data_IF_783058231994
#
_entry.id   IF_783058231994
#
_cell.length_a   1.000
_cell.length_b   1.000
_cell.length_c   1.000
_cell.angle_alpha   90.00
_cell.angle_beta   90.00
_cell.angle_gamma   90.00
#
_symmetry.space_group_name_H-M   'P 1'
#
loop_
_entity.id
_entity.type
_entity.pdbx_description
1 polymer ?
#
# COMPACT_ATOMS: atom_id res chain seq x y z
N UNK A 1 -29.60 -51.73 -8.77
CA UNK A 1 -30.71 -50.26 -8.17
C UNK A 1 -29.18 -49.95 -6.93
N UNK A 2 -29.18 -48.55 -6.71
CA UNK A 2 -28.00 -48.38 -5.49
C UNK A 2 -26.19 -48.27 -5.63
N UNK A 3 -26.13 -47.95 -6.17
CA UNK A 3 -24.45 -47.41 -6.28
C UNK A 3 -24.31 -46.74 -4.42
N UNK A 4 -23.56 -47.27 -3.90
CA UNK A 4 -23.15 -46.64 -2.23
C UNK A 4 -22.44 -45.45 -2.56
N UNK A 5 -23.14 -44.33 -2.14
CA UNK A 5 -22.61 -42.87 -1.59
C UNK A 5 -21.65 -43.43 -0.32
N UNK A 6 -20.06 -43.88 -0.93
CA UNK A 6 -18.96 -43.60 0.23
C UNK A 6 -18.66 -41.96 0.45
N UNK A 7 -19.77 -41.16 1.13
CA UNK A 7 -19.12 -40.04 1.59
C UNK A 7 -17.93 -40.33 2.39
N UNK A 8 -16.63 -40.31 1.43
CA UNK A 8 -15.56 -40.31 1.78
C UNK A 8 -15.10 -39.35 3.09
N UNK A 9 -15.02 -39.35 3.66
CA UNK A 9 -14.70 -38.31 5.09
C UNK A 9 -12.82 -38.02 4.59
N UNK A 10 -12.70 -37.19 3.85
CA UNK A 10 -11.40 -37.09 3.58
C UNK A 10 -10.86 -36.14 4.00
N UNK A 11 -9.76 -36.70 5.01
CA UNK A 11 -8.86 -35.67 5.85
C UNK A 11 -8.35 -34.93 5.62
N UNK A 12 -8.02 -33.52 5.39
CA UNK A 12 -7.11 -32.74 5.25
C UNK A 12 -5.19 -33.23 5.64
N UNK A 13 -4.29 -33.58 4.70
CA UNK A 13 -2.73 -33.25 5.15
C UNK A 13 -2.80 -32.64 6.63
N UNK A 14 -2.22 -33.02 7.44
CA UNK A 14 -1.62 -32.18 8.37
C UNK A 14 -1.40 -31.04 7.74
N UNK A 15 0.01 -30.65 7.09
CA UNK A 15 0.61 -29.91 6.11
C UNK A 15 -0.23 -28.70 5.35
N UNK A 16 -1.23 -29.30 5.20
CA UNK A 16 -2.28 -28.13 4.75
C UNK A 16 -2.85 -26.87 6.29
N UNK A 17 -3.07 -27.73 7.19
CA UNK A 17 -3.20 -26.34 8.51
C UNK A 17 -1.64 -26.23 8.82
N UNK A 18 -0.56 -26.72 9.04
CA UNK A 18 1.32 -26.34 8.70
C UNK A 18 1.06 -25.03 7.95
N UNK A 19 0.42 -24.93 6.69
CA UNK A 19 0.58 -24.29 5.18
C UNK A 19 -0.01 -22.58 5.90
N UNK A 20 -1.42 -23.09 5.99
CA UNK A 20 -2.37 -22.02 6.93
C UNK A 20 -1.94 -21.06 8.50
N UNK A 21 -1.50 -21.91 9.29
CA UNK A 21 -0.93 -21.56 10.36
C UNK A 21 0.28 -20.60 9.55
N UNK A 22 1.41 -21.14 8.95
CA UNK A 22 2.67 -20.22 8.58
C UNK A 22 1.96 -18.98 7.72
N UNK A 23 0.72 -18.69 6.54
CA UNK A 23 0.26 -17.58 6.57
C UNK A 23 -0.18 -16.87 7.75
N UNK A 24 -0.71 -16.78 8.35
CA UNK A 24 -1.20 -16.45 9.32
C UNK A 24 -0.09 -15.63 9.99
N UNK A 25 0.86 -16.47 10.50
CA UNK A 25 2.19 -15.74 11.06
C UNK A 25 2.63 -14.96 10.29
N UNK A 26 3.04 -15.03 8.74
CA UNK A 26 3.26 -13.70 7.87
C UNK A 26 2.68 -12.86 7.63
N UNK A 27 1.24 -13.29 7.81
CA UNK A 27 -0.09 -11.83 7.82
C UNK A 27 0.55 -10.73 8.81
N UNK A 28 0.49 -12.00 10.40
CA UNK A 28 0.73 -10.79 11.35
C UNK A 28 1.86 -9.97 11.50
N UNK A 29 3.04 -10.86 11.12
CA UNK A 29 4.09 -10.07 10.68
C UNK A 29 4.30 -8.53 9.65
N UNK A 30 3.55 -9.19 8.66
CA UNK A 30 2.89 -8.19 7.64
C UNK A 30 2.63 -6.52 8.21
N UNK A 31 1.33 -7.06 8.92
CA UNK A 31 0.96 -6.10 9.83
C UNK A 31 1.45 -4.99 10.67
N UNK A 32 2.73 -5.55 11.16
CA UNK A 32 4.13 -5.24 12.19
C UNK A 32 4.67 -4.13 11.44
N UNK A 33 5.10 -4.74 10.39
CA UNK A 33 5.83 -3.75 8.90
C UNK A 33 4.75 -2.44 8.52
N UNK A 34 3.22 -2.62 8.27
CA UNK A 34 3.37 -1.81 8.05
C UNK A 34 2.98 -0.38 8.88
N UNK A 35 2.89 -1.11 10.10
CA UNK A 35 2.87 -0.21 11.24
C UNK A 35 4.55 0.55 11.46
N UNK A 36 5.32 -0.17 11.48
CA UNK A 36 6.82 0.46 11.21
C UNK A 36 6.70 1.10 10.41
N UNK A 37 6.10 0.70 8.58
CA UNK A 37 6.20 1.95 7.72
C UNK A 37 5.48 2.84 7.76
N UNK A 38 4.59 2.91 8.91
CA UNK A 38 4.07 4.38 8.94
C UNK A 38 4.82 5.22 9.83
N UNK A 39 5.51 4.56 10.79
CA UNK A 39 6.22 5.23 11.70
C UNK A 39 7.00 5.96 10.70
N UNK A 40 7.82 5.05 10.28
CA UNK A 40 9.38 5.88 9.09
C UNK A 40 8.65 6.65 8.24
N UNK A 41 7.45 6.29 8.14
CA UNK A 41 6.86 7.51 6.73
C UNK A 41 6.94 9.13 7.59
N UNK A 42 6.00 8.71 8.74
CA UNK A 42 6.02 10.38 9.85
C UNK A 42 7.53 10.86 10.28
N UNK A 43 8.53 9.90 10.43
CA UNK A 43 9.81 10.16 10.89
C UNK A 43 10.40 11.02 9.42
N UNK A 44 9.83 10.86 8.30
CA UNK A 44 10.77 10.72 7.12
C UNK A 44 11.69 9.98 6.96
N UNK A 45 11.85 9.18 7.23
CA UNK A 45 13.29 7.85 7.81
C UNK A 45 13.31 7.24 6.55
N UNK A 46 14.16 7.78 5.68
CA UNK A 46 13.94 6.96 3.89
C UNK A 46 15.26 6.17 4.13
N UNK A 47 16.37 5.91 4.85
CA UNK A 47 16.85 4.57 5.01
C UNK A 47 15.62 3.19 5.34
N UNK A 48 15.24 3.69 6.64
CA UNK A 48 14.29 2.45 6.83
C UNK A 48 12.98 2.36 6.34
N UNK A 49 12.88 3.16 5.00
CA UNK A 49 11.23 3.04 4.28
C UNK A 49 12.05 1.91 3.11
N UNK A 50 13.19 2.52 2.59
CA UNK A 50 13.85 1.34 1.69
C UNK A 50 14.21 -0.08 2.18
N UNK A 51 14.72 -0.36 3.88
CA UNK A 51 14.55 -1.30 4.33
C UNK A 51 13.02 -2.02 4.38
N UNK A 52 11.84 -1.67 5.09
CA UNK A 52 11.14 -1.92 5.13
C UNK A 52 10.19 -2.37 3.62
N UNK A 53 10.51 -1.82 2.09
CA UNK A 53 9.81 -1.81 1.61
C UNK A 53 10.63 -3.23 0.81
N UNK A 54 11.46 -3.33 1.08
CA UNK A 54 12.06 -4.75 0.44
C UNK A 54 12.03 -5.95 1.86
N UNK A 55 11.54 -6.05 2.84
CA UNK A 55 11.02 -6.93 3.95
C UNK A 55 9.60 -7.29 3.15
N UNK A 56 8.71 -6.07 3.14
CA UNK A 56 7.38 -6.11 2.68
C UNK A 56 7.26 -6.65 1.27
N UNK A 57 8.29 -6.64 0.35
CA UNK A 57 7.81 -7.63 -0.67
C UNK A 57 8.26 -8.69 -0.78
N UNK A 58 9.57 -9.33 0.57
CA UNK A 58 9.47 -10.45 0.46
C UNK A 58 8.62 -11.13 1.05
N UNK A 59 7.85 -10.67 2.59
CA UNK A 59 7.08 -11.03 2.52
C UNK A 59 5.87 -11.58 2.01
N UNK A 60 5.75 -10.56 0.88
CA UNK A 60 4.32 -10.84 -0.26
C UNK A 60 4.71 -11.89 -1.00
N UNK A 61 5.79 -11.69 -1.38
CA UNK A 61 6.52 -13.16 -2.36
C UNK A 61 6.40 -14.42 -1.39
N UNK A 62 6.67 -14.57 -0.17
CA UNK A 62 6.49 -15.69 0.69
C UNK A 62 4.84 -16.20 1.15
N UNK A 63 4.00 -15.61 1.23
CA UNK A 63 2.75 -15.45 1.09
C UNK A 63 1.57 -15.89 -0.17
N UNK A 64 2.44 -15.44 -0.78
CA UNK A 64 1.92 -15.78 -2.79
C UNK A 64 2.48 -17.15 -2.70
N UNK A 65 3.26 -18.06 -2.73
CA UNK A 65 3.79 -18.93 -2.38
C UNK A 65 3.24 -19.92 -1.59
N UNK A 66 2.92 -19.33 -0.68
CA UNK A 66 2.16 -20.53 0.18
C UNK A 66 0.85 -20.67 0.04
N UNK A 67 0.19 -19.73 -0.40
CA UNK A 67 -1.09 -19.71 -1.03
C UNK A 67 -1.52 -20.68 -2.33
N UNK A 68 -0.74 -20.56 -2.93
CA UNK A 68 -0.07 -21.75 -4.52
C UNK A 68 -0.11 -22.66 -3.55
N UNK A 69 0.70 -23.42 -2.65
CA UNK A 69 0.84 -24.46 -2.29
C UNK A 69 -0.39 -25.01 -1.52
N UNK A 70 -0.96 -24.04 -0.90
CA UNK A 70 -2.45 -24.54 -0.04
C UNK A 70 -3.73 -24.55 -1.47
N UNK A 71 -3.14 -23.78 -2.74
CA UNK A 71 -4.44 -24.00 -3.69
C UNK A 71 -3.66 -25.50 -4.31
N UNK A 72 -2.33 -25.87 -4.47
CA UNK A 72 -2.10 -27.38 -5.04
C UNK A 72 -2.69 -28.71 -4.08
N UNK A 73 -2.55 -28.50 -2.42
CA UNK A 73 -2.70 -28.81 -1.80
C UNK A 73 -4.35 -29.36 -2.06
N UNK A 74 -5.46 -28.33 -2.03
CA UNK A 74 -7.02 -28.17 -2.41
C UNK A 74 -7.38 -29.25 -3.69
N UNK A 75 -6.53 -29.07 -4.61
CA UNK A 75 -6.15 -29.41 -6.37
C UNK A 75 -6.03 -30.67 -6.43
N UNK A 76 -5.29 -31.33 -5.51
CA UNK A 76 -5.26 -32.85 -4.92
C UNK A 76 -6.06 -33.56 -4.73
N UNK A 77 -7.07 -32.86 -3.58
CA UNK A 77 -8.03 -33.42 -2.94
C UNK A 77 -9.36 -33.43 -3.59
N UNK A 78 -9.43 -32.35 -4.24
CA UNK A 78 -11.02 -32.52 -5.21
C UNK A 78 -11.16 -32.76 -6.10
N UNK A 79 -9.69 -33.70 -6.66
CA UNK A 79 -9.41 -34.26 -7.94
C UNK A 79 -9.70 -33.42 -9.08
N UNK A 80 -10.08 -32.05 -9.00
CA UNK A 80 -10.04 -31.25 -10.24
C UNK A 80 -9.13 -30.22 -10.39
N UNK A 81 -7.95 -30.59 -11.60
CA UNK A 81 -6.69 -30.02 -11.85
C UNK A 81 -7.43 -28.84 -12.66
N UNK A 82 -8.34 -28.52 -13.41
CA UNK A 82 -9.14 -27.38 -14.06
C UNK A 82 -9.60 -26.34 -13.88
N UNK A 83 -9.07 -26.82 -12.42
CA UNK A 83 -9.56 -25.03 -11.18
C UNK A 83 -8.53 -24.24 -10.98
N UNK A 84 -8.61 -23.40 -11.87
CA UNK A 84 -7.79 -21.60 -11.82
C UNK A 84 -7.39 -21.71 -10.41
N UNK A 85 -8.59 -21.24 -9.51
CA UNK A 85 -8.42 -21.14 -8.06
C UNK A 85 -9.51 -22.18 -7.24
N UNK A 86 -9.66 -23.07 -6.16
CA UNK A 86 -10.42 -23.50 -5.04
C UNK A 86 -10.52 -22.80 -4.46
N UNK A 87 -11.78 -22.47 -4.15
CA UNK A 87 -12.08 -21.20 -3.01
C UNK A 87 -12.38 -22.49 -1.51
N UNK A 88 -11.35 -22.16 -0.38
CA UNK A 88 -11.38 -22.84 0.49
C UNK A 88 -13.05 -23.15 1.46
N UNK A 89 -13.86 -22.33 0.88
CA UNK A 89 -15.17 -22.37 0.90
C UNK A 89 -15.74 -24.15 0.80
N UNK A 90 -15.09 -24.27 -0.72
CA UNK A 90 -15.89 -25.65 -1.31
C UNK A 90 -15.19 -26.80 -1.03
N UNK A 91 -14.22 -26.91 -0.18
CA UNK A 91 -13.45 -27.62 0.67
C UNK A 91 -14.52 -28.38 1.86
N UNK A 92 -15.38 -27.16 2.60
CA UNK A 92 -16.03 -27.33 3.36
C UNK A 92 -17.07 -28.71 3.48
N UNK A 93 -17.25 -29.06 2.44
CA UNK A 93 -18.56 -30.06 2.70
C UNK A 93 -17.75 -31.21 2.46
N UNK A 94 -16.55 -31.50 2.12
CA UNK A 94 -15.96 -33.12 1.80
C UNK A 94 -14.76 -33.09 3.28
N UNK A 95 -15.31 -32.31 4.32
CA UNK A 95 -14.35 -32.12 5.44
C UNK A 95 -15.39 -32.73 6.77
N UNK A 96 -14.68 -33.49 7.48
CA UNK A 96 -15.19 -33.71 8.99
C UNK A 96 -15.55 -32.63 9.79
N UNK A 97 -16.67 -32.64 10.30
CA UNK A 97 -17.29 -31.80 11.35
C UNK A 97 -16.36 -30.80 11.70
N UNK A 98 -15.36 -31.57 12.56
CA UNK A 98 -14.12 -30.27 13.58
C UNK A 98 -13.26 -30.03 12.47
N UNK A 99 -13.04 -30.35 11.52
CA UNK A 99 -11.79 -30.08 10.33
C UNK A 99 -12.12 -28.73 9.78
N UNK A 100 -13.68 -28.43 9.35
CA UNK A 100 -14.19 -27.60 8.54
C UNK A 100 -14.49 -26.25 9.42
N UNK A 101 -14.73 -26.83 10.92
CA UNK A 101 -14.80 -25.55 12.30
C UNK A 101 -13.52 -25.13 12.41
N UNK A 102 -12.62 -25.79 12.23
CA UNK A 102 -11.00 -25.45 11.93
C UNK A 102 -10.49 -24.41 11.11
N UNK A 103 -10.95 -24.76 9.49
CA UNK A 103 -10.52 -24.06 8.47
C UNK A 103 -11.66 -22.98 8.56
N UNK A 104 -12.81 -22.89 8.39
CA UNK A 104 -13.72 -21.84 8.95
C UNK A 104 -12.98 -20.79 9.96
N UNK A 105 -12.29 -21.15 10.72
CA UNK A 105 -11.92 -20.36 12.01
C UNK A 105 -10.82 -19.49 11.18
N UNK A 106 -9.60 -20.78 10.64
CA UNK A 106 -8.85 -19.99 9.40
C UNK A 106 -9.38 -18.66 8.63
N UNK A 107 -9.76 -19.13 8.38
CA UNK A 107 -9.97 -18.74 7.22
C UNK A 107 -11.01 -16.87 7.40
N UNK A 108 -11.66 -16.95 8.49
CA UNK A 108 -12.05 -15.90 9.08
C UNK A 108 -11.27 -15.07 9.89
N UNK A 109 -9.73 -15.63 10.30
CA UNK A 109 -8.54 -14.90 10.41
C UNK A 109 -8.01 -13.86 9.26
N UNK A 110 -7.80 -15.04 8.67
CA UNK A 110 -6.84 -14.88 6.94
C UNK A 110 -7.71 -13.37 6.19
N UNK A 111 -9.15 -13.64 6.42
CA UNK A 111 -10.10 -12.38 5.77
C UNK A 111 -9.74 -10.64 7.01
N UNK A 112 -9.57 -11.34 7.86
CA UNK A 112 -9.27 -10.29 8.97
C UNK A 112 -8.15 -9.72 8.43
N UNK A 113 -7.43 -10.48 8.53
CA UNK A 113 -5.54 -9.93 8.62
C UNK A 113 -5.47 -8.97 7.27
N UNK A 114 -5.93 -10.12 6.07
CA UNK A 114 -6.09 -9.44 4.68
C UNK A 114 -6.58 -8.11 4.72
N UNK A 115 -7.77 -7.81 5.29
CA UNK A 115 -8.38 -6.15 5.74
C UNK A 115 -7.59 -5.51 6.39
N UNK A 116 -7.22 -6.07 7.10
CA UNK A 116 -6.01 -4.89 7.98
C UNK A 116 -5.13 -4.21 7.45
N UNK A 117 -4.19 -5.29 6.58
CA UNK A 117 -3.16 -4.99 5.29
C UNK A 117 -3.54 -4.12 4.66
N UNK A 118 -4.78 -3.98 4.09
CA UNK A 118 -5.32 -3.53 2.90
C UNK A 118 -5.48 -2.05 3.40
N UNK A 119 -6.05 -2.07 4.62
CA UNK A 119 -6.40 -0.90 5.20
C UNK A 119 -5.16 -0.02 5.54
N UNK A 120 -4.31 -0.21 6.01
CA UNK A 120 -2.84 0.11 6.38
C UNK A 120 -2.22 0.35 5.44
N UNK A 121 -1.66 -0.30 4.44
CA UNK A 121 -1.29 0.11 3.08
C UNK A 121 -2.10 1.53 2.44
N UNK A 122 -3.26 1.55 2.16
CA UNK A 122 -4.01 2.16 1.84
C UNK A 122 -3.71 3.34 2.56
N UNK A 123 -3.85 3.56 3.73
CA UNK A 123 -3.62 4.98 4.91
C UNK A 123 -1.95 5.37 4.43
N UNK A 124 -1.37 4.60 4.44
CA UNK A 124 0.69 4.50 4.42
C UNK A 124 0.14 5.36 3.06
N UNK A 125 -0.48 4.78 2.02
CA UNK A 125 -0.17 5.06 0.44
C UNK A 125 -0.54 6.82 0.24
N UNK A 126 -1.64 7.13 0.81
CA UNK A 126 -2.38 8.22 0.98
C UNK A 126 -1.57 9.25 1.97
N UNK A 127 -0.99 8.87 2.75
CA UNK A 127 0.09 10.06 3.62
C UNK A 127 1.18 10.16 2.45
N UNK A 128 1.72 9.22 1.95
CA UNK A 128 3.01 9.53 1.43
C UNK A 128 2.55 10.39 0.08
N UNK A 129 1.44 10.54 -0.64
CA UNK A 129 1.02 10.85 -1.51
C UNK A 129 0.70 12.52 -1.31
N UNK A 130 0.11 12.86 -0.22
CA UNK A 130 -0.12 14.05 0.94
C UNK A 130 1.31 14.63 1.27
N UNK A 131 2.44 13.83 1.88
CA UNK A 131 3.88 14.25 1.65
C UNK A 131 4.61 15.20 0.59
N UNK A 132 4.54 13.91 -0.19
CA UNK A 132 5.06 14.51 -1.81
C UNK A 132 4.33 15.96 -2.22
N UNK A 133 3.23 15.73 -2.43
CA UNK A 133 2.42 17.29 -2.73
C UNK A 133 2.83 17.85 -1.94
N UNK A 134 2.56 18.13 -0.50
CA UNK A 134 3.69 19.38 0.22
C UNK A 134 4.78 19.76 -0.18
N UNK A 135 5.51 18.99 -0.30
CA UNK A 135 6.93 19.02 -0.57
C UNK A 135 6.99 19.85 -2.10
N UNK A 136 6.22 19.36 -2.67
CA UNK A 136 6.00 19.94 -4.32
C UNK A 136 5.74 21.42 -3.98
N UNK A 137 4.74 21.54 -3.66
CA UNK A 137 4.12 22.95 -3.06
C UNK A 137 4.99 24.24 -2.36
N UNK A 138 6.19 23.31 -1.34
CA UNK A 138 7.05 23.86 -0.77
C UNK A 138 8.00 24.15 -1.28
N UNK A 139 8.71 23.54 -2.66
CA UNK A 139 9.73 23.52 -3.67
C UNK A 139 9.23 24.70 -4.32
N UNK A 140 8.10 24.51 -5.02
CA UNK A 140 7.02 25.73 -5.83
C UNK A 140 7.10 27.06 -5.11
N UNK A 141 6.76 27.47 -4.20
CA UNK A 141 6.97 28.63 -3.36
C UNK A 141 8.21 28.62 -3.15
N UNK A 142 9.20 28.36 -2.61
CA UNK A 142 10.73 28.49 -2.60
C UNK A 142 10.73 28.94 -4.06
N UNK A 143 11.19 28.44 -4.91
CA UNK A 143 11.52 28.35 -6.58
C UNK A 143 10.63 29.65 -6.79
N UNK A 144 9.62 29.70 -6.69
CA UNK A 144 8.66 30.79 -7.09
C UNK A 144 9.45 32.14 -6.90
N UNK A 145 9.53 32.30 -5.07
CA UNK A 145 10.41 33.40 -4.28
C UNK A 145 11.47 34.29 -5.48
N UNK A 146 12.12 32.85 -5.52
CA UNK A 146 13.26 33.22 -5.67
C UNK A 146 13.47 33.52 -7.20
N UNK A 147 12.16 33.24 -8.35
CA UNK A 147 12.47 33.77 -9.71
C UNK A 147 12.23 34.90 -9.95
N UNK A 148 11.05 35.47 -8.76
CA UNK A 148 10.81 36.83 -8.79
C UNK A 148 11.68 37.74 -8.04
N UNK A 149 12.81 38.01 -9.14
CA UNK A 149 13.59 39.50 -8.83
C UNK A 149 12.83 40.34 -8.93
N UNK A 150 12.43 41.36 -7.41
CA UNK A 150 11.74 42.78 -7.89
C UNK A 150 12.46 43.64 -8.04
N UNK A 151 12.54 43.57 -9.81
CA UNK A 151 13.05 44.98 -10.53
C UNK A 151 12.77 46.12 -9.80
N UNK A 152 12.97 46.35 -8.28
CA UNK A 152 12.91 47.51 -7.34
C UNK A 152 13.73 48.81 -8.29
N UNK A 153 13.69 49.38 -9.00
CA UNK A 153 14.16 50.79 -9.28
C UNK A 153 16.16 51.00 -8.94
N UNK A 154 16.23 51.16 -10.57
CA UNK A 154 17.35 51.87 -10.89
C UNK A 154 16.80 52.80 -12.43
N UNK A 155 16.42 53.50 -12.45
CA UNK A 155 15.69 54.26 -13.35
C UNK A 155 16.75 55.40 -13.15
N UNK A 156 18.01 55.47 -12.83
CA UNK A 156 18.73 56.84 -12.32
C UNK A 156 19.31 56.86 -14.15
N UNK A 157 18.53 57.96 -14.73
CA UNK A 157 20.03 58.08 -15.46
C UNK A 157 19.76 57.92 -17.37
N UNK A 158 18.78 58.46 -18.31
CA UNK A 158 19.97 59.96 -18.79
C UNK A 158 18.75 60.35 -20.24
N UNK A 159 19.60 61.86 -20.46
CA UNK A 159 19.27 61.80 -21.78
C UNK A 159 17.67 63.08 -21.76
N UNK A 160 18.92 64.35 -21.82
CA UNK A 160 18.14 65.67 -22.10
C UNK A 160 16.76 66.12 -23.15
N UNK A 161 16.29 66.98 -22.05
CA UNK A 161 15.26 68.11 -22.30
C UNK A 161 16.43 68.44 -23.44
N UNK A 162 15.81 69.23 -24.66
CA UNK A 162 16.32 69.86 -26.01
C UNK A 162 15.36 70.66 -25.82
N UNK A 163 15.01 71.93 -24.85
CA UNK A 163 14.83 73.68 -25.47
C UNK A 163 13.84 73.51 -26.52
N UNK A 164 12.55 74.09 -26.31
CA UNK A 164 11.57 75.31 -26.88
C UNK A 164 10.24 75.40 -26.03
N UNK A 165 10.27 75.87 -24.93
CA UNK A 165 9.29 76.63 -24.39
C UNK A 165 10.33 77.51 -23.00
N UNK A 166 9.84 78.43 -22.65
CA UNK A 166 10.58 79.26 -21.77
C UNK A 166 9.24 79.58 -20.58
N UNK A 167 9.57 78.86 -19.62
CA UNK A 167 8.98 79.55 -17.88
C UNK A 167 7.84 80.44 -17.50
N UNK A 168 7.50 80.94 -16.13
CA UNK A 168 6.71 81.59 -15.80
C UNK A 168 5.64 81.90 -15.64
N UNK A 169 4.79 81.46 -14.60
CA UNK A 169 4.50 82.26 -12.89
C UNK A 169 4.07 81.25 -12.30
N UNK A 170 4.72 81.68 -10.73
CA UNK A 170 4.19 81.45 -9.83
C UNK A 170 2.84 82.25 -9.35
N UNK A 171 2.16 80.58 -8.15
CA UNK A 171 1.36 81.54 -7.43
C UNK A 171 1.35 80.30 -6.00
N UNK A 172 2.08 81.52 -4.92
CA UNK A 172 1.68 80.90 -3.66
C UNK A 172 0.68 81.18 -2.87
N UNK A 173 0.43 80.54 -2.26
CA UNK A 173 -0.56 80.92 -0.95
C UNK A 173 -1.74 80.13 -1.21
#
# INVERSE_FOLDING_TARGET
MQTTNQTANTSLPAKFFETLEQEVTLAREMITIIAEEKKALVAMDMPALIHLSKKKSTHAVRIQSLDELAQNIAREITANPAAKSIKLASLTPLLSPAQAATLQQYRKELAKLQEMIMTGNQINKHFAEDVKKYLNDAISLITSAAAERPIYNLKGVNKQASVRQPTFISREV
#
